data_IF_447713040485
#
_entry.id   IF_447713040485
#
_cell.length_a   1.000
_cell.length_b   1.000
_cell.length_c   1.000
_cell.angle_alpha   90.00
_cell.angle_beta   90.00
_cell.angle_gamma   90.00
#
_symmetry.space_group_name_H-M   'P 1'
#
loop_
_entity.id
_entity.type
_entity.pdbx_description
1 polymer ?
#
# COMPACT_ATOMS: atom_id res chain seq x y z
N UNK A 1 -6.66 12.50 23.24
CA UNK A 1 -6.87 13.24 22.23
C UNK A 1 -8.63 12.63 22.33
N UNK A 2 -9.31 13.65 22.29
CA UNK A 2 -10.59 13.76 22.39
C UNK A 2 -11.17 13.61 21.26
N UNK A 3 -12.02 12.60 20.84
CA UNK A 3 -12.67 12.73 19.43
C UNK A 3 -14.51 12.50 19.33
N UNK A 4 -15.15 12.80 18.88
CA UNK A 4 -16.75 12.48 19.07
C UNK A 4 -17.06 11.88 18.04
N UNK A 5 -16.60 10.77 17.96
CA UNK A 5 -16.44 9.31 16.86
C UNK A 5 -18.11 9.28 16.90
N UNK A 6 -19.27 9.12 17.55
CA UNK A 6 -20.28 8.76 17.03
C UNK A 6 -21.23 9.72 16.76
N UNK A 7 -21.08 10.58 15.29
CA UNK A 7 -21.68 11.59 15.02
C UNK A 7 -22.16 10.79 13.38
N UNK A 8 -23.38 11.89 13.26
CA UNK A 8 -24.18 11.52 11.80
C UNK A 8 -23.00 12.42 10.89
N UNK A 9 -22.12 11.91 9.87
CA UNK A 9 -21.41 12.53 8.96
C UNK A 9 -21.39 12.49 7.63
N UNK A 10 -21.40 13.64 6.74
CA UNK A 10 -21.59 13.28 5.06
C UNK A 10 -19.62 12.70 4.68
N UNK A 11 -19.60 12.71 3.66
CA UNK A 11 -18.34 12.43 2.96
C UNK A 11 -17.13 13.90 3.42
N UNK A 12 -17.68 14.29 3.19
CA UNK A 12 -17.01 15.79 3.66
C UNK A 12 -16.67 16.20 5.15
N UNK A 13 -17.39 15.55 5.80
CA UNK A 13 -18.09 15.58 7.69
C UNK A 13 -16.51 14.67 7.97
N UNK A 14 -16.81 13.58 7.26
CA UNK A 14 -15.75 12.09 7.72
C UNK A 14 -14.23 13.09 7.70
N UNK A 15 -13.85 13.85 6.61
CA UNK A 15 -12.68 13.76 5.65
C UNK A 15 -12.22 14.81 6.62
N UNK A 16 -13.18 16.00 6.75
CA UNK A 16 -12.76 17.40 7.56
C UNK A 16 -12.57 16.84 9.34
N UNK A 17 -12.90 16.33 9.87
CA UNK A 17 -13.10 15.75 11.52
C UNK A 17 -11.50 15.14 11.53
N UNK A 18 -10.98 13.63 10.29
CA UNK A 18 -9.93 13.63 9.93
C UNK A 18 -8.98 14.31 10.49
N UNK A 19 -9.25 15.65 9.55
CA UNK A 19 -7.74 16.09 9.12
C UNK A 19 -7.75 17.49 10.44
N UNK A 20 -8.69 17.74 10.67
CA UNK A 20 -9.07 18.50 12.34
C UNK A 20 -8.47 18.09 13.19
N UNK A 21 -8.43 15.83 13.78
CA UNK A 21 -8.17 15.22 14.39
C UNK A 21 -6.67 15.24 14.46
N UNK A 22 -6.05 15.23 12.98
CA UNK A 22 -4.63 15.15 12.72
C UNK A 22 -3.74 16.23 13.27
N UNK A 23 -4.31 17.85 12.59
CA UNK A 23 -3.39 18.95 12.51
C UNK A 23 -3.50 19.46 14.01
N UNK A 24 -4.68 19.57 15.02
CA UNK A 24 -5.04 19.75 16.16
C UNK A 24 -3.42 18.59 17.22
N UNK A 25 -3.52 17.70 16.53
CA UNK A 25 -2.89 17.24 17.45
C UNK A 25 -1.53 16.72 16.88
N UNK A 26 -0.88 17.33 15.79
CA UNK A 26 0.31 17.05 14.79
C UNK A 26 1.77 16.50 15.61
N UNK A 27 2.00 17.41 16.79
CA UNK A 27 2.87 17.25 17.45
C UNK A 27 3.04 16.45 18.39
N UNK A 28 1.55 16.31 19.44
CA UNK A 28 1.30 15.02 19.98
C UNK A 28 1.78 13.25 18.93
N UNK A 29 1.19 13.24 18.16
CA UNK A 29 1.20 12.33 16.87
C UNK A 29 2.66 12.24 16.52
N UNK A 30 3.51 13.08 16.11
CA UNK A 30 5.28 13.02 15.86
C UNK A 30 5.77 12.75 16.99
N UNK A 31 5.52 12.97 17.82
CA UNK A 31 6.50 12.98 18.97
C UNK A 31 6.20 11.67 19.24
N UNK A 32 5.42 11.22 19.42
CA UNK A 32 4.94 9.66 19.85
C UNK A 32 5.23 8.74 18.75
N UNK A 33 5.43 9.13 17.73
CA UNK A 33 5.71 7.65 16.34
C UNK A 33 6.29 8.41 15.22
N UNK A 34 7.13 9.22 15.54
CA UNK A 34 8.14 9.54 14.72
C UNK A 34 9.70 8.03 14.66
N UNK A 35 9.40 7.51 15.61
CA UNK A 35 10.85 6.54 15.31
C UNK A 35 9.84 5.30 14.50
N UNK A 36 8.73 4.44 15.26
CA UNK A 36 8.15 4.03 13.98
C UNK A 36 8.10 4.15 12.67
N UNK A 37 7.90 5.33 12.66
CA UNK A 37 7.46 5.87 10.96
C UNK A 37 9.00 6.10 10.02
N UNK A 38 10.01 6.52 10.68
CA UNK A 38 11.68 6.31 10.41
C UNK A 38 11.69 5.22 10.07
N UNK A 39 11.69 3.63 11.18
CA UNK A 39 11.83 2.60 10.70
C UNK A 39 11.26 1.80 9.42
N UNK A 40 9.67 2.37 9.57
CA UNK A 40 9.02 1.68 8.33
C UNK A 40 9.45 2.60 7.14
N UNK A 41 9.98 4.09 6.81
CA UNK A 41 10.83 4.53 5.84
C UNK A 41 12.40 3.92 5.76
N UNK A 42 13.33 3.28 6.44
CA UNK A 42 14.01 2.71 5.97
C UNK A 42 14.24 1.41 5.85
N UNK A 43 13.09 1.26 6.24
CA UNK A 43 12.86 -0.56 5.80
C UNK A 43 12.33 -0.39 4.48
N UNK A 44 11.56 0.30 4.42
CA UNK A 44 10.43 0.39 2.88
C UNK A 44 12.16 0.75 1.11
N UNK A 45 12.30 1.52 2.25
CA UNK A 45 13.40 1.84 1.11
C UNK A 45 14.61 1.03 0.93
N UNK A 46 15.07 0.41 1.83
CA UNK A 46 15.73 -0.60 1.48
C UNK A 46 15.12 -1.85 0.53
N UNK A 47 13.68 -2.29 0.83
CA UNK A 47 13.54 -2.85 -0.08
C UNK A 47 12.68 -2.53 -1.46
N UNK A 48 12.86 -1.07 -2.04
CA UNK A 48 12.75 -0.12 -3.04
C UNK A 48 13.93 -0.39 -3.35
N UNK A 49 15.18 0.22 -3.13
CA UNK A 49 16.86 0.21 -3.78
C UNK A 49 17.23 -1.72 -4.05
N UNK A 50 16.88 -2.33 -3.67
CA UNK A 50 17.04 -3.66 -4.01
C UNK A 50 16.18 -4.08 -5.14
N UNK A 51 14.66 -3.33 -5.45
CA UNK A 51 13.93 -4.07 -6.43
C UNK A 51 15.19 -2.49 -7.70
N UNK A 52 15.15 -1.62 -7.42
CA UNK A 52 15.39 -0.58 -8.34
C UNK A 52 16.84 -0.96 -8.94
N UNK A 53 17.90 -1.04 -7.77
CA UNK A 53 19.40 -1.05 -8.61
C UNK A 53 19.78 -2.30 -8.73
N UNK A 54 19.07 -3.63 -8.00
CA UNK A 54 19.35 -5.31 -8.63
C UNK A 54 18.45 -5.42 -9.78
N UNK A 55 17.96 -4.88 -10.14
CA UNK A 55 16.56 -5.43 -11.01
C UNK A 55 16.04 -6.34 -11.20
N UNK A 56 14.72 -6.71 -11.78
CA UNK A 56 14.12 -7.81 -11.90
C UNK A 56 14.63 -9.37 -11.95
N UNK A 57 15.88 -8.70 -13.13
CA UNK A 57 16.51 -9.62 -13.89
C UNK A 57 17.35 -10.59 -12.69
N UNK A 58 18.02 -9.75 -11.56
CA UNK A 58 18.38 -10.15 -10.49
C UNK A 58 17.76 -11.32 -9.35
N UNK A 59 16.51 -11.42 -9.93
CA UNK A 59 15.43 -12.90 -9.40
C UNK A 59 15.62 -13.97 -9.96
N UNK A 60 15.97 -13.68 -11.55
CA UNK A 60 15.99 -14.52 -12.13
C UNK A 60 17.47 -15.64 -12.69
N UNK A 61 18.52 -14.71 -11.57
CA UNK A 61 19.94 -15.24 -12.05
C UNK A 61 20.48 -16.41 -11.90
N UNK A 62 21.30 -16.81 -12.65
CA UNK A 62 21.04 -18.15 -12.44
C UNK A 62 21.98 -18.67 -11.34
N UNK A 63 22.50 -17.70 -9.98
CA UNK A 63 23.45 -18.01 -9.51
C UNK A 63 22.67 -18.35 -7.87
N UNK A 64 22.02 -19.36 -7.63
CA UNK A 64 21.35 -19.94 -6.62
C UNK A 64 21.46 -19.39 -5.17
N UNK A 65 22.82 -18.94 -5.38
CA UNK A 65 22.98 -18.63 -3.73
C UNK A 65 22.92 -17.02 -3.59
N UNK A 66 23.46 -16.26 -5.03
CA UNK A 66 22.94 -14.56 -5.22
C UNK A 66 21.33 -14.30 -5.05
N UNK A 67 21.00 -15.20 -5.33
CA UNK A 67 18.92 -15.37 -5.56
C UNK A 67 19.06 -15.43 -4.23
N UNK A 68 19.13 -16.74 -3.15
CA UNK A 68 18.59 -16.97 -2.27
C UNK A 68 18.87 -15.15 -1.14
N UNK A 69 20.39 -14.99 -1.18
CA UNK A 69 20.66 -13.83 -0.30
C UNK A 69 19.43 -12.83 -0.49
N UNK A 70 19.54 -12.16 -1.97
CA UNK A 70 18.85 -10.81 -2.13
C UNK A 70 17.15 -11.56 -1.89
N UNK A 71 16.65 -12.40 -2.35
CA UNK A 71 15.16 -12.54 -1.71
C UNK A 71 15.41 -12.61 -0.06
N UNK A 72 15.98 -13.27 0.52
CA UNK A 72 16.22 -13.07 2.17
C UNK A 72 16.34 -11.89 2.47
N UNK A 73 17.07 -10.94 1.78
CA UNK A 73 17.42 -9.65 2.31
C UNK A 73 15.67 -8.63 1.78
N UNK A 74 15.25 -8.74 0.83
CA UNK A 74 13.83 -8.42 0.60
C UNK A 74 13.02 -8.99 1.61
N UNK A 75 12.38 -10.18 1.83
CA UNK A 75 11.23 -10.93 2.33
C UNK A 75 11.90 -9.86 4.19
N UNK A 76 13.13 -9.80 4.41
CA UNK A 76 12.83 -9.54 5.95
C UNK A 76 12.92 -7.92 5.99
N UNK A 77 13.48 -7.26 4.95
CA UNK A 77 13.03 -5.67 5.23
C UNK A 77 11.82 -5.63 5.15
N UNK A 78 10.45 -6.41 3.79
CA UNK A 78 9.28 -5.92 3.76
C UNK A 78 8.69 -6.79 5.14
N UNK A 79 8.64 -7.44 5.58
CA UNK A 79 8.56 -7.98 7.35
C UNK A 79 8.70 -7.24 8.20
N UNK A 80 9.90 -5.97 8.20
CA UNK A 80 10.39 -5.21 9.16
C UNK A 80 9.51 -4.45 8.68
N UNK A 81 8.72 -3.99 7.66
CA UNK A 81 8.12 -2.55 7.10
C UNK A 81 7.41 -3.38 7.76
N UNK A 82 6.34 -4.04 7.61
CA UNK A 82 4.96 -4.65 8.29
C UNK A 82 4.72 -4.15 9.70
N UNK A 83 5.87 -4.92 10.72
CA UNK A 83 6.30 -4.38 11.99
C UNK A 83 6.08 -3.34 12.57
N UNK A 84 7.07 -2.49 11.96
CA UNK A 84 7.23 -0.97 11.97
C UNK A 84 6.19 -0.57 11.67
N UNK A 85 5.04 -0.47 10.55
CA UNK A 85 4.32 -0.13 10.49
C UNK A 85 2.62 -0.76 11.37
N UNK A 86 2.67 -1.51 11.70
CA UNK A 86 1.59 -2.10 12.61
C UNK A 86 2.15 -1.60 14.02
N UNK A 87 3.08 -1.44 14.23
CA UNK A 87 3.87 -0.89 15.93
C UNK A 87 3.42 0.87 15.32
N UNK A 88 3.66 1.72 14.52
CA UNK A 88 3.25 3.51 14.48
C UNK A 88 1.68 3.41 14.50
N UNK A 89 0.64 2.24 13.93
CA UNK A 89 -0.78 2.37 13.20
C UNK A 89 -1.20 2.07 14.92
N UNK A 90 -1.03 1.01 15.72
CA UNK A 90 -1.19 0.73 16.86
C UNK A 90 -0.95 1.65 18.33
N UNK A 91 -0.18 2.95 17.95
CA UNK A 91 -0.14 4.21 19.10
C UNK A 91 -1.03 5.10 18.65
N UNK A 92 -0.91 5.55 17.26
CA UNK A 92 -2.52 6.12 16.69
C UNK A 92 -3.67 5.57 17.27
N UNK A 93 -3.68 4.37 17.27
CA UNK A 93 -5.06 3.88 17.70
C UNK A 93 -5.35 3.92 18.92
N UNK A 94 -4.47 3.78 20.03
CA UNK A 94 -4.05 3.51 21.63
C UNK A 94 -4.46 5.09 21.35
N UNK A 95 -3.64 6.49 20.81
CA UNK A 95 -3.73 7.61 21.02
C UNK A 95 -5.50 8.02 20.60
N UNK A 96 -6.52 7.62 19.65
CA UNK A 96 -7.28 8.38 19.33
C UNK A 96 -8.62 7.55 20.26
N UNK A 97 -8.46 6.15 20.71
CA UNK A 97 -9.61 5.24 21.36
C UNK A 97 -9.27 5.23 22.99
N UNK A 98 -7.59 5.60 23.34
CA UNK A 98 -7.65 5.49 25.11
C UNK A 98 -6.97 3.84 25.19
N UNK A 99 -7.24 3.44 24.14
CA UNK A 99 -7.31 1.52 24.61
C UNK A 99 -5.41 1.63 25.06
N UNK A 100 -5.19 0.34 25.57
CA UNK A 100 -4.02 0.12 25.94
C UNK A 100 -3.37 0.09 24.76
N UNK A 101 -2.04 0.76 24.66
CA UNK A 101 -1.16 0.60 23.97
C UNK A 101 -0.31 -0.57 23.14
N UNK A 102 -0.03 -1.96 23.68
CA UNK A 102 0.30 -2.78 23.57
C UNK A 102 -1.12 -3.92 22.74
N UNK A 103 -2.07 -3.53 23.59
CA UNK A 103 -3.61 -4.28 22.58
C UNK A 103 -3.50 -3.66 21.92
N UNK A 104 -3.91 -2.35 21.31
CA UNK A 104 -3.66 -1.81 20.09
C UNK A 104 -2.71 -2.59 19.09
N UNK A 105 -1.26 -2.07 19.44
CA UNK A 105 0.02 -2.78 18.33
C UNK A 105 -0.56 -4.20 18.07
N UNK A 106 -0.99 -4.79 18.84
CA UNK A 106 -1.02 -6.25 18.52
C UNK A 106 -2.37 -6.92 17.75
N UNK A 107 -3.45 -5.56 17.96
CA UNK A 107 -4.64 -5.80 17.08
C UNK A 107 -4.28 -5.46 16.02
N UNK A 108 -3.53 -4.27 15.21
CA UNK A 108 -3.01 -3.63 14.65
C UNK A 108 -2.06 -4.62 14.00
N UNK A 109 -1.69 -5.20 14.31
CA UNK A 109 -0.60 -5.76 13.79
C UNK A 109 -1.12 -7.72 12.99
N UNK A 110 -2.39 -7.95 13.75
CA UNK A 110 -3.16 -9.15 13.42
C UNK A 110 -3.53 -8.51 11.55
N UNK A 111 -4.14 -7.32 12.04
CA UNK A 111 -4.90 -7.43 10.90
C UNK A 111 -3.93 -6.65 9.91
N UNK A 112 -2.80 -6.10 9.90
CA UNK A 112 -2.02 -5.97 8.92
C UNK A 112 -1.60 -7.72 8.57
N UNK A 113 -0.84 -8.21 9.21
CA UNK A 113 -0.88 -9.72 9.21
C UNK A 113 -1.72 -10.49 7.85
N UNK A 114 -3.26 -10.41 8.23
CA UNK A 114 -4.03 -10.42 6.91
C UNK A 114 -4.25 -10.41 5.80
N UNK A 115 -4.09 -8.52 6.00
CA UNK A 115 -4.30 -7.65 4.76
C UNK A 115 -3.08 -8.29 3.43
N UNK A 116 -1.41 -8.40 4.51
CA UNK A 116 -0.51 -8.87 4.00
C UNK A 116 -0.71 -10.25 3.09
N UNK A 117 -1.18 -11.18 3.49
CA UNK A 117 -1.55 -12.75 3.36
C UNK A 117 -2.46 -12.33 1.94
N UNK A 118 -3.75 -11.72 2.24
CA UNK A 118 -4.48 -11.13 1.18
C UNK A 118 -3.78 -10.98 0.38
N UNK A 119 -3.02 -10.35 0.57
CA UNK A 119 -2.17 -8.95 -0.73
C UNK A 119 -1.20 -10.00 -1.65
N UNK A 120 -0.48 -10.62 -1.00
CA UNK A 120 0.24 -12.04 -1.97
C UNK A 120 -0.50 -13.37 -2.45
N UNK A 121 -1.48 -13.28 -1.94
CA UNK A 121 -2.72 -13.97 -2.84
C UNK A 121 -3.27 -13.72 -3.63
N UNK A 122 -3.57 -12.49 -4.07
CA UNK A 122 -4.25 -12.01 -4.58
C UNK A 122 -2.61 -11.36 -6.11
N UNK A 123 -1.71 -11.46 -5.31
CA UNK A 123 -0.82 -10.70 -6.70
C UNK A 123 -0.11 -12.15 -6.98
N UNK A 124 -0.30 -13.61 -6.70
CA UNK A 124 -0.13 -14.81 -6.73
C UNK A 124 -1.47 -15.17 -7.54
N UNK A 125 -2.44 -14.71 -7.30
CA UNK A 125 -4.13 -15.21 -8.24
C UNK A 125 -4.10 -14.22 -9.88
N UNK A 126 -3.02 -12.65 -9.33
CA UNK A 126 -3.11 -11.84 -11.00
C UNK A 126 -1.91 -12.23 -12.00
N UNK A 127 -0.99 -12.75 -11.45
CA UNK A 127 -0.01 -13.65 -12.05
C UNK A 127 -0.30 -14.49 -12.73
N UNK A 128 -1.08 -15.47 -11.99
CA UNK A 128 -1.48 -16.85 -12.94
C UNK A 128 -2.34 -16.50 -13.74
N UNK A 129 -3.26 -15.34 -13.36
CA UNK A 129 -4.27 -15.04 -14.48
C UNK A 129 -3.38 -14.36 -15.87
N UNK A 130 -2.18 -14.07 -15.75
CA UNK A 130 -1.61 -13.48 -16.90
C UNK A 130 -1.16 -13.98 -17.27
N UNK A 131 0.05 -14.96 -16.75
CA UNK A 131 0.65 -16.18 -17.27
C UNK A 131 -0.05 -17.22 -18.14
N UNK A 132 -1.56 -17.80 -17.75
CA UNK A 132 -2.70 -18.21 -18.30
C UNK A 132 -2.84 -17.68 -19.77
N UNK A 133 -3.82 -16.31 -19.69
CA UNK A 133 -3.86 -15.74 -21.01
C UNK A 133 -3.03 -15.49 -21.62
N UNK A 134 -1.71 -15.18 -21.63
CA UNK A 134 -0.67 -15.12 -22.32
C UNK A 134 0.29 -16.22 -23.07
N UNK A 135 -0.56 -17.41 -22.56
CA UNK A 135 0.11 -19.22 -22.62
C UNK A 135 -1.00 -19.15 -23.53
N UNK A 136 -2.21 -18.32 -23.46
CA UNK A 136 -3.20 -19.02 -24.71
C UNK A 136 -3.04 -17.50 -26.10
N UNK A 137 -2.36 -16.90 -25.60
CA UNK A 137 -2.33 -16.08 -27.12
C UNK A 137 -0.88 -16.51 -28.18
N UNK A 138 -1.12 -16.23 -29.58
CA UNK A 138 -0.24 -16.91 -30.76
C UNK A 138 0.96 -16.34 -30.18
N UNK A 139 2.32 -17.26 -29.91
CA UNK A 139 3.01 -16.63 -29.97
C UNK A 139 3.84 -15.82 -30.74
N UNK A 140 4.12 -14.41 -30.18
CA UNK A 140 5.06 -13.41 -31.38
C UNK A 140 5.97 -13.94 -32.10
N UNK A 141 6.73 -15.33 -32.07
CA UNK A 141 7.53 -15.63 -32.48
C UNK A 141 7.01 -16.33 -34.51
N UNK A 142 5.39 -16.77 -34.31
CA UNK A 142 4.69 -17.74 -35.02
C UNK A 142 4.04 -16.44 -35.98
N UNK A 143 4.33 -14.94 -35.75
CA UNK A 143 3.10 -14.32 -36.23
C UNK A 143 3.51 -13.78 -37.78
N UNK A 144 3.04 -13.95 -38.63
CA UNK A 144 3.49 -13.55 -40.01
C UNK A 144 3.68 -11.72 -39.77
N UNK A 145 5.54 -10.97 -40.48
CA UNK A 145 5.21 -9.69 -40.86
C UNK A 145 4.00 -8.62 -41.33
N UNK A 146 2.74 -9.54 -41.92
CA UNK A 146 1.51 -8.76 -42.66
C UNK A 146 0.64 -8.76 -41.88
N UNK A 147 0.68 -9.56 -40.51
CA UNK A 147 -0.73 -9.48 -39.91
C UNK A 147 -0.60 -8.47 -38.59
N UNK A 148 -1.29 -7.31 -38.74
CA UNK A 148 -1.02 -6.34 -37.55
C UNK A 148 -1.80 -6.81 -36.54
N UNK A 149 -3.40 -7.63 -36.34
CA UNK A 149 -3.72 -7.74 -35.74
C UNK A 149 -3.88 -8.88 -34.41
N UNK A 150 -2.77 -9.45 -35.08
CA UNK A 150 -2.45 -10.97 -33.54
C UNK A 150 -1.42 -10.15 -32.07
N UNK A 151 -0.39 -9.43 -33.26
CA UNK A 151 0.86 -8.54 -32.02
C UNK A 151 -0.12 -7.81 -30.75
N UNK A 152 -0.99 -7.20 -31.04
CA UNK A 152 -2.28 -6.48 -30.27
C UNK A 152 -2.59 -7.23 -29.46
N UNK A 153 -3.35 -8.76 -29.83
CA UNK A 153 -4.07 -8.94 -28.78
C UNK A 153 -3.05 -10.09 -28.02
N UNK A 154 -2.28 -10.08 -28.16
CA UNK A 154 -0.72 -11.08 -27.23
C UNK A 154 -0.41 -10.30 -25.57
N UNK A 155 -0.44 -9.15 -25.81
CA UNK A 155 -0.31 -8.35 -24.72
C UNK A 155 -1.35 -7.79 -24.25
N UNK A 156 -2.44 -7.25 -24.98
CA UNK A 156 -3.98 -6.71 -24.84
C UNK A 156 -4.86 -7.60 -23.47
N UNK A 157 -5.29 -8.56 -24.42
CA UNK A 157 -5.72 -9.52 -23.43
C UNK A 157 -5.17 -9.98 -22.26
N UNK A 158 -4.07 -10.31 -22.10
CA UNK A 158 -3.82 -10.26 -20.11
C UNK A 158 -3.80 -9.15 -19.57
N UNK A 159 -3.29 -8.24 -20.35
CA UNK A 159 -3.12 -6.92 -19.69
C UNK A 159 -4.81 -6.41 -19.11
N UNK A 160 -6.01 -5.99 -19.57
CA UNK A 160 -7.38 -6.38 -19.75
C UNK A 160 -7.50 -7.06 -18.63
N UNK A 161 -7.73 -8.63 -18.83
CA UNK A 161 -8.09 -9.62 -17.77
C UNK A 161 -7.42 -8.94 -16.29
N UNK A 162 -6.22 -8.92 -16.31
CA UNK A 162 -5.55 -8.10 -15.06
C UNK A 162 -5.82 -7.13 -14.43
N UNK A 163 -6.41 -6.06 -14.98
CA UNK A 163 -6.94 -5.01 -14.75
C UNK A 163 -8.52 -5.29 -14.34
N UNK A 164 -9.64 -5.96 -14.75
CA UNK A 164 -10.47 -6.39 -14.61
C UNK A 164 -10.60 -6.95 -13.44
N UNK A 165 -9.37 -7.87 -12.56
CA UNK A 165 -9.22 -8.75 -11.50
C UNK A 165 -8.80 -7.46 -10.47
N UNK A 166 -8.28 -6.87 -10.71
CA UNK A 166 -7.97 -5.54 -9.87
C UNK A 166 -8.85 -4.80 -9.81
N UNK A 167 -9.66 -4.23 -10.50
CA UNK A 167 -10.64 -3.61 -10.19
C UNK A 167 -11.98 -4.12 -9.31
N UNK A 168 -12.41 -5.84 -9.63
CA UNK A 168 -12.91 -6.45 -8.98
C UNK A 168 -12.76 -6.87 -7.71
N UNK A 169 -11.21 -7.22 -7.47
CA UNK A 169 -10.39 -6.99 -6.09
C UNK A 169 -10.87 -5.81 -4.46
N UNK A 170 -10.78 -4.61 -5.91
CA UNK A 170 -10.86 -3.16 -5.15
C UNK A 170 -12.19 -3.15 -4.57
N UNK A 171 -12.73 -3.51 -5.64
CA UNK A 171 -14.88 -3.26 -5.46
C UNK A 171 -14.95 -4.31 -4.11
N UNK A 172 -14.48 -5.47 -4.02
CA UNK A 172 -14.77 -6.47 -3.25
C UNK A 172 -13.97 -6.61 -1.33
N UNK A 173 -12.88 -5.66 -1.78
CA UNK A 173 -12.38 -5.24 -0.66
C UNK A 173 -12.69 -4.09 0.40
N UNK A 174 -13.61 -3.16 -0.34
CA UNK A 174 -14.44 -2.17 0.60
C UNK A 174 -15.40 -2.57 1.71
N UNK A 175 -15.95 -3.00 1.81
CA UNK A 175 -16.55 -3.67 3.17
C UNK A 175 -15.61 -3.56 4.14
N UNK A 176 -14.37 -4.25 4.17
CA UNK A 176 -12.99 -4.46 4.91
C UNK A 176 -12.74 -3.59 5.28
N UNK A 177 -13.13 -1.84 4.70
CA UNK A 177 -12.85 -0.51 5.12
C UNK A 177 -13.19 -0.35 6.68
N UNK A 178 -15.22 -0.88 6.83
CA UNK A 178 -15.71 -0.90 7.99
C UNK A 178 -14.88 -1.79 9.12
N UNK A 179 -15.09 -3.19 8.37
CA UNK A 179 -14.80 -4.15 9.54
C UNK A 179 -13.58 -4.18 10.21
N UNK A 180 -12.48 -3.54 9.55
CA UNK A 180 -11.86 -4.23 10.28
C UNK A 180 -11.62 -2.99 11.46
N UNK A 181 -11.97 -1.39 11.07
CA UNK A 181 -11.80 -0.56 11.75
C UNK A 181 -12.86 -0.80 12.86
N UNK A 182 -14.00 -1.90 13.17
CA UNK A 182 -14.87 -1.90 13.68
C UNK A 182 -13.95 -2.72 14.49
N UNK A 183 -13.38 -4.16 14.23
CA UNK A 183 -12.44 -4.57 15.18
C UNK A 183 -11.46 -4.02 15.53
N UNK A 184 -10.96 -3.15 15.39
CA UNK A 184 -9.80 -2.49 16.10
C UNK A 184 -10.55 -1.38 17.12
N UNK A 185 -11.79 -0.75 17.02
CA UNK A 185 -12.30 0.03 18.08
C UNK A 185 -12.77 -0.47 18.73
N UNK A 186 -13.57 -2.16 18.97
CA UNK A 186 -14.34 -2.79 19.82
C UNK A 186 -13.55 -3.97 20.24
N UNK A 187 -12.66 -4.03 21.36
CA UNK A 187 -11.81 -4.88 21.85
C UNK A 187 -12.49 -6.37 22.00
N UNK A 188 -14.11 -6.66 22.10
CA UNK A 188 -14.33 -7.85 22.91
C UNK A 188 -14.73 -8.45 20.84
N UNK A 189 -14.32 -7.98 19.73
CA UNK A 189 -14.77 -8.74 18.77
C UNK A 189 -13.77 -9.38 18.13
N UNK A 190 -14.10 -10.58 17.82
CA UNK A 190 -13.06 -11.79 17.42
C UNK A 190 -12.85 -11.48 15.82
N UNK A 191 -11.33 -11.44 15.53
CA UNK A 191 -10.59 -11.64 14.29
C UNK A 191 -11.67 -11.94 12.69
N UNK A 192 -12.20 -13.01 13.20
CA UNK A 192 -13.37 -13.53 11.95
C UNK A 192 -14.29 -12.95 12.26
N UNK A 193 -15.25 -11.96 12.60
CA UNK A 193 -15.96 -11.16 12.28
C UNK A 193 -15.63 -10.09 11.34
N UNK A 194 -14.34 -9.99 10.77
CA UNK A 194 -13.74 -9.08 9.79
C UNK A 194 -14.58 -9.70 8.33
N UNK A 195 -14.76 -11.13 8.76
CA UNK A 195 -15.13 -11.51 7.03
C UNK A 195 -16.50 -12.46 7.32
N UNK A 196 -16.92 -12.29 8.12
CA UNK A 196 -18.70 -12.35 8.50
C UNK A 196 -19.42 -11.77 8.59
N UNK A 197 -20.10 -11.35 9.55
CA UNK A 197 -21.17 -9.80 10.28
C UNK A 197 -20.79 -9.00 9.80
N UNK A 198 -19.33 -8.49 10.11
CA UNK A 198 -18.83 -6.97 10.02
C UNK A 198 -18.39 -6.79 8.55
N UNK A 199 -17.92 -7.99 8.08
CA UNK A 199 -18.07 -7.40 6.31
C UNK A 199 -19.73 -7.45 6.08
N UNK A 200 -20.97 -8.25 6.05
CA UNK A 200 -22.29 -7.95 6.00
C UNK A 200 -22.76 -6.65 6.02
N UNK A 201 -22.30 -6.42 7.53
CA UNK A 201 -22.52 -4.99 7.80
C UNK A 201 -21.56 -3.77 6.97
N UNK A 202 -20.34 -4.04 6.58
CA UNK A 202 -20.12 -2.83 5.66
C UNK A 202 -20.65 -3.13 4.06
N UNK A 203 -21.09 -4.15 4.02
CA UNK A 203 -21.76 -4.55 2.56
C UNK A 203 -23.18 -3.75 2.45
N UNK A 204 -24.09 -3.55 3.60
CA UNK A 204 -25.30 -2.63 3.63
C UNK A 204 -24.91 -1.16 3.55
N UNK A 205 -23.44 -0.78 3.84
CA UNK A 205 -23.27 0.61 3.72
C UNK A 205 -21.97 0.99 2.58
N UNK A 206 -21.79 -0.21 1.75
CA UNK A 206 -20.90 0.01 0.41
C UNK A 206 -20.93 1.25 -0.42
N UNK A 207 -22.38 1.57 -0.43
CA UNK A 207 -22.13 2.86 -1.55
C UNK A 207 -21.49 4.34 -0.79
N UNK A 208 -21.67 4.44 0.46
CA UNK A 208 -21.12 5.66 1.60
C UNK A 208 -19.57 5.25 1.40
N UNK A 209 -19.25 3.74 1.70
CA UNK A 209 -18.04 3.32 2.06
C UNK A 209 -17.04 3.47 0.65
N UNK A 210 -17.63 3.27 -0.81
CA UNK A 210 -17.04 3.43 -2.08
C UNK A 210 -17.28 4.73 -2.62
N UNK A 211 -17.81 5.84 -2.03
CA UNK A 211 -17.67 7.34 -2.49
C UNK A 211 -16.39 7.66 -1.72
N UNK A 212 -16.49 7.66 -0.45
CA UNK A 212 -15.63 7.79 0.79
C UNK A 212 -14.21 8.11 0.00
N UNK A 213 -14.22 6.21 0.02
CA UNK A 213 -12.75 5.89 -0.49
C UNK A 213 -12.39 6.52 -1.86
N UNK A 214 -13.13 6.28 -3.01
CA UNK A 214 -13.12 6.88 -4.07
C UNK A 214 -12.68 8.09 -4.35
N UNK A 215 -13.65 8.90 -3.36
CA UNK A 215 -13.11 10.59 -3.13
C UNK A 215 -11.58 10.75 -2.29
N UNK A 216 -11.36 10.07 -1.23
CA UNK A 216 -9.99 9.97 -0.68
C UNK A 216 -8.91 9.50 -1.42
N UNK A 217 -9.17 8.36 -2.63
CA UNK A 217 -7.94 8.12 -3.50
C UNK A 217 -7.62 8.73 -4.35
N UNK A 218 -8.83 10.04 -4.72
CA UNK A 218 -8.03 11.11 -5.66
C UNK A 218 -7.38 12.14 -5.43
N UNK A 219 -7.64 12.13 -3.77
CA UNK A 219 -6.57 12.98 -2.80
C UNK A 219 -5.39 12.73 -2.76
N UNK A 220 -5.28 11.44 -2.30
CA UNK A 220 -4.28 10.25 -1.67
C UNK A 220 -3.38 10.72 -3.35
N UNK A 221 -3.67 10.12 -4.43
CA UNK A 221 -3.05 10.15 -5.71
C UNK A 221 -2.21 11.28 -5.92
N UNK A 222 -3.06 12.52 -5.44
CA UNK A 222 -2.46 13.88 -5.55
C UNK A 222 -1.04 14.01 -5.01
N UNK A 223 -1.49 13.91 -3.80
CA UNK A 223 -0.35 13.99 -2.68
C UNK A 223 0.51 12.98 -2.77
N UNK A 224 0.39 11.68 -3.10
CA UNK A 224 1.63 10.88 -3.50
C UNK A 224 2.02 10.76 -4.56
N UNK A 225 1.85 11.09 -5.68
CA UNK A 225 2.54 11.98 -6.94
C UNK A 225 3.25 12.86 -6.88
N UNK A 226 2.97 14.17 -5.94
CA UNK A 226 3.30 15.38 -5.86
C UNK A 226 5.02 14.72 -5.11
N UNK A 227 4.60 13.70 -3.72
CA UNK A 227 5.82 13.44 -3.03
C UNK A 227 6.59 12.42 -3.46
N UNK A 228 6.43 11.38 -4.75
CA UNK A 228 7.13 10.79 -4.69
C UNK A 228 8.09 11.58 -6.80
N UNK A 229 7.46 12.27 -6.63
CA UNK A 229 8.36 12.73 -7.91
C UNK A 229 10.05 13.20 -7.56
N UNK A 230 10.26 13.42 -6.64
CA UNK A 230 12.26 12.93 -6.85
C UNK A 230 12.41 11.59 -6.70
N UNK A 231 11.84 10.67 -6.20
CA UNK A 231 12.09 9.82 -6.37
C UNK A 231 12.10 9.10 -7.67
N UNK A 232 11.09 9.45 -8.94
CA UNK A 232 10.86 9.12 -9.62
C UNK A 232 11.54 9.75 -10.73
N UNK A 233 12.18 11.09 -10.48
CA UNK A 233 13.27 11.49 -11.09
C UNK A 233 14.99 10.98 -11.11
N UNK A 234 14.99 10.22 -10.17
CA UNK A 234 16.47 9.64 -9.76
C UNK A 234 16.17 8.14 -10.21
N UNK A 235 14.97 7.32 -10.39
CA UNK A 235 14.75 6.45 -11.02
C UNK A 235 14.59 6.04 -12.34
N UNK A 236 14.04 7.35 -12.81
CA UNK A 236 13.96 7.50 -15.10
C UNK A 236 15.68 7.76 -15.06
N UNK A 237 16.72 8.78 -13.83
CA UNK A 237 18.10 8.97 -13.98
C UNK A 237 18.77 7.85 -14.22
N UNK A 238 18.44 6.55 -13.28
CA UNK A 238 19.39 5.52 -13.08
C UNK A 238 18.89 4.45 -13.84
N UNK A 239 18.03 4.58 -14.66
CA UNK A 239 17.72 3.32 -16.13
C UNK A 239 17.85 4.65 -17.10
N UNK A 240 17.99 5.60 -17.24
CA UNK A 240 18.95 5.66 -18.75
C UNK A 240 20.02 5.79 -18.89
N UNK A 241 20.67 5.90 -17.33
CA UNK A 241 22.22 5.94 -17.05
C UNK A 241 22.41 4.06 -17.47
N UNK A 242 21.62 3.20 -16.93
CA UNK A 242 21.87 1.84 -17.47
C UNK A 242 21.81 1.62 -19.16
N UNK A 243 20.40 1.96 -19.36
CA UNK A 243 20.19 1.84 -20.83
C UNK A 243 21.61 2.21 -21.43
N UNK A 244 22.36 3.47 -21.21
CA UNK A 244 23.59 3.95 -21.92
C UNK A 244 24.19 3.30 -21.59
N UNK A 245 25.12 2.31 -20.35
CA UNK A 245 25.82 1.79 -20.29
C UNK A 245 25.73 0.27 -20.96
N UNK A 246 24.31 0.22 -21.08
CA UNK A 246 24.35 -1.45 -22.10
C UNK A 246 24.33 -1.51 -23.42
N UNK A 247 24.42 -0.11 -24.08
CA UNK A 247 24.94 0.13 -25.16
C UNK A 247 26.52 0.53 -25.73
N UNK A 248 26.97 0.81 -24.53
CA UNK A 248 28.80 0.90 -24.06
C UNK A 248 29.15 2.27 -24.04
N UNK A 249 27.90 2.77 -23.37
CA UNK A 249 28.55 4.56 -22.61
C UNK A 249 29.35 4.52 -21.67
N UNK A 250 29.91 5.55 -20.91
CA UNK A 250 30.64 5.39 -19.71
C UNK A 250 29.29 5.23 -18.68
N UNK A 251 29.84 5.01 -17.17
CA UNK A 251 28.52 5.74 -16.55
C UNK A 251 28.68 6.91 -15.75
N UNK A 252 27.92 7.99 -15.81
CA UNK A 252 27.57 9.15 -15.91
C UNK A 252 26.88 9.60 -14.63
N UNK A 253 26.56 8.57 -13.78
CA UNK A 253 26.30 8.73 -12.30
C UNK A 253 27.19 9.56 -11.14
N UNK A 254 26.96 10.48 -10.40
CA UNK A 254 27.51 11.18 -9.10
C UNK A 254 27.87 9.60 -8.59
N UNK A 255 28.87 9.41 -8.24
CA UNK A 255 29.52 8.40 -6.77
C UNK A 255 28.47 8.86 -6.04
N UNK A 256 28.16 9.99 -5.50
CA UNK A 256 27.31 10.06 -4.06
C UNK A 256 25.70 9.72 -5.02
N UNK A 257 25.55 9.09 -5.89
CA UNK A 257 24.36 8.86 -6.53
C UNK A 257 23.14 7.86 -5.27
N UNK A 258 23.89 6.83 -5.26
CA UNK A 258 23.03 5.97 -4.38
C UNK A 258 22.76 6.59 -2.96
N UNK A 259 23.51 7.61 -2.12
CA UNK A 259 22.89 7.86 -0.91
C UNK A 259 22.17 8.94 -1.18
N UNK A 260 22.16 9.73 -2.31
CA UNK A 260 21.29 10.95 -2.62
C UNK A 260 19.95 10.35 -2.38
N UNK A 261 19.98 8.97 -3.57
CA UNK A 261 18.47 7.86 -3.69
C UNK A 261 18.13 7.84 -2.31
N UNK A 262 18.96 7.25 -1.36
CA UNK A 262 18.69 6.25 0.02
C UNK A 262 17.77 7.47 0.60
N UNK A 263 18.62 8.74 0.88
CA UNK A 263 18.28 10.01 1.74
C UNK A 263 16.96 10.52 1.36
N UNK A 264 16.94 10.22 -0.35
CA UNK A 264 15.16 11.02 -0.90
C UNK A 264 14.50 10.31 -0.36
N UNK A 265 14.84 8.75 -0.77
CA UNK A 265 13.74 7.74 -0.52
C UNK A 265 12.78 7.46 0.99
N UNK A 266 14.07 7.80 2.10
CA UNK A 266 13.69 7.95 3.40
C UNK A 266 12.63 8.69 3.52
N UNK A 267 13.36 10.09 3.58
CA UNK A 267 12.57 11.47 3.41
C UNK A 267 11.04 11.07 2.97
N UNK A 268 10.75 10.69 1.76
CA UNK A 268 9.53 10.90 1.14
C UNK A 268 9.04 9.42 1.61
N UNK A 269 9.34 8.12 2.12
CA UNK A 269 8.94 7.66 2.40
C UNK A 269 8.14 7.24 4.30
N UNK A 270 8.60 8.23 4.79
CA UNK A 270 8.55 9.28 5.83
C UNK A 270 7.66 9.81 6.35
N UNK A 271 7.16 10.67 5.26
CA UNK A 271 6.18 11.44 4.51
C UNK A 271 4.65 10.74 4.26
N UNK A 272 4.98 9.33 3.28
CA UNK A 272 4.00 8.65 3.23
C UNK A 272 3.29 7.60 4.31
N UNK A 273 4.20 7.73 5.40
CA UNK A 273 3.24 7.04 6.47
C UNK A 273 2.27 7.97 7.20
N UNK A 274 2.54 8.88 7.46
CA UNK A 274 2.08 10.24 7.66
C UNK A 274 0.07 10.82 6.86
N UNK A 275 0.37 10.67 5.27
CA UNK A 275 -0.31 10.09 4.37
C UNK A 275 -1.49 9.02 5.22
N UNK A 276 -1.12 8.31 5.32
CA UNK A 276 -1.89 6.98 5.34
C UNK A 276 -2.19 7.48 6.91
N UNK A 277 -1.43 7.86 7.44
CA UNK A 277 -2.08 8.28 9.21
C UNK A 277 -3.64 8.66 8.90
N UNK A 278 -3.68 9.95 8.30
CA UNK A 278 -4.27 10.37 7.84
C UNK A 278 -5.59 10.16 7.34
N UNK A 279 -5.59 8.96 6.61
CA UNK A 279 -6.95 7.84 5.70
C UNK A 279 -7.00 6.72 6.67
N UNK A 280 -6.30 6.18 7.70
CA UNK A 280 -7.03 5.53 9.08
C UNK A 280 -7.67 6.40 9.58
N UNK A 281 -7.66 7.77 9.76
CA UNK A 281 -8.59 8.63 10.61
C UNK A 281 -9.46 8.87 9.91
N UNK A 282 -9.87 9.01 8.64
CA UNK A 282 -10.80 9.31 7.76
C UNK A 282 -11.79 8.15 7.82
N UNK A 283 -11.40 6.37 8.01
CA UNK A 283 -12.07 5.62 8.02
C UNK A 283 -12.66 5.37 9.52
N UNK A 284 -11.73 5.49 10.42
CA UNK A 284 -12.22 5.67 11.67
C UNK A 284 -13.48 6.92 12.24
N UNK A 285 -13.98 7.87 11.37
CA UNK A 285 -14.76 8.90 11.47
C UNK A 285 -15.76 8.03 10.66
N UNK A 286 -15.43 7.13 9.47
CA UNK A 286 -16.71 6.78 8.68
C UNK A 286 -17.24 5.29 9.53
N UNK A 287 -16.65 5.34 9.91
CA UNK A 287 -17.46 3.83 11.11
C UNK A 287 -18.36 4.26 12.51
N UNK A 288 -17.66 5.42 12.62
CA UNK A 288 -18.39 6.34 13.69
C UNK A 288 -19.48 7.48 13.69
N UNK A 289 -19.45 7.38 12.19
CA UNK A 289 -20.89 7.84 11.10
C UNK A 289 -21.80 6.80 10.89
N UNK A 290 -21.50 5.81 10.79
CA UNK A 290 -22.25 4.19 10.21
C UNK A 290 -23.13 4.06 11.68
N UNK A 291 -22.13 3.48 12.47
CA UNK A 291 -22.46 3.29 13.77
C UNK A 291 -23.48 4.26 14.53
N UNK A 292 -23.57 5.62 14.58
CA UNK A 292 -24.13 7.06 15.03
C UNK A 292 -25.73 6.57 14.47
N UNK A 293 -25.72 6.13 12.84
CA UNK A 293 -27.08 6.13 12.02
C UNK A 293 -27.67 4.72 12.50
N UNK A 294 -26.90 3.79 13.38
CA UNK A 294 -28.15 2.37 13.93
C UNK A 294 -28.44 2.84 14.85
N UNK A 295 -28.07 3.72 16.09
CA UNK A 295 -28.60 4.45 17.28
C UNK A 295 -29.68 4.65 16.68
#
# INVERSE_FOLDING_TARGET
>A
MESDLYQIRSLGGCTKAAYELFVSNIATILKQTWLPALLVAIATTASLYMLIFMGAESFASPNLQAFIIKLAIFLITFLCSVAFFSWHNGIILSLITGQDRKQSIMRVARINTIYVAMGILFTLVIGAIFVFFLQQSVPAQALKPTETTPIVNYFTTPILATLATIVAFAIATIPLLYSSVKYLIEPQQPLVSIFTHGYLAGLKRWGFLFLLSFLLNIIVIIVTAICYLPINILTMALYMNQLGTFIGDTDTLPTLFPAIFITTSILVQFLIVYVATVVSMVFYYAYGSIEAQKK
#
